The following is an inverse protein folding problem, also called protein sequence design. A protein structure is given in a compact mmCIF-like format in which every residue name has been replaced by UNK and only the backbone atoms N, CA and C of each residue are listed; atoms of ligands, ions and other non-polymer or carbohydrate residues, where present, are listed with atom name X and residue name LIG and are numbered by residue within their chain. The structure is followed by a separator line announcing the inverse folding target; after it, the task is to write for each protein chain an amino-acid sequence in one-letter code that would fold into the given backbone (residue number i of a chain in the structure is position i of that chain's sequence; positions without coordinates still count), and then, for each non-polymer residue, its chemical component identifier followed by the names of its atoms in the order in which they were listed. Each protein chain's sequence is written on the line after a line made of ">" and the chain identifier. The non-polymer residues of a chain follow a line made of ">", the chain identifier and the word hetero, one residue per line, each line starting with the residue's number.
data_IF_286188969974
#
_entry.id   IF_286188969974
#
_cell.length_a   1.000
_cell.length_b   1.000
_cell.length_c   1.000
_cell.angle_alpha   90.00
_cell.angle_beta   90.00
_cell.angle_gamma   90.00
#
_symmetry.space_group_name_H-M   'P 1'
#
loop_
_entity.id
_entity.type
_entity.pdbx_description
1 polymer ?
#
# COMPACT_ATOMS: atom_id res chain seq x y z
N UNK A 1 -15.71 18.29 9.32
CA UNK A 1 -14.90 17.25 7.78
C UNK A 1 -13.75 17.52 7.32
N UNK A 2 -12.81 17.64 7.93
CA UNK A 2 -11.48 18.18 7.06
C UNK A 2 -11.20 17.51 6.01
N UNK A 3 -11.04 17.94 4.76
CA UNK A 3 -10.36 17.09 3.65
C UNK A 3 -8.74 17.40 3.44
N UNK A 4 -7.97 16.02 3.60
CA UNK A 4 -6.54 16.27 3.66
C UNK A 4 -6.41 16.49 2.18
N UNK A 5 -5.47 17.44 1.36
CA UNK A 5 -4.80 17.26 0.26
C UNK A 5 -3.90 16.21 0.09
N UNK A 6 -3.58 15.60 -0.90
CA UNK A 6 -2.97 14.29 -1.42
C UNK A 6 -1.84 14.46 -2.16
N UNK A 7 -1.52 16.07 -2.15
CA UNK A 7 -0.05 16.84 -2.73
C UNK A 7 0.80 16.31 -2.17
N UNK A 8 0.95 15.96 -1.02
CA UNK A 8 1.95 15.36 -0.42
C UNK A 8 2.38 13.81 0.11
N UNK A 9 1.25 13.32 -1.03
CA UNK A 9 1.22 11.44 -0.95
C UNK A 9 3.07 11.17 -1.79
N UNK A 10 3.90 10.21 -0.72
CA UNK A 10 5.04 9.86 -0.76
C UNK A 10 4.97 7.79 -1.25
N UNK A 11 5.95 7.74 -1.22
CA UNK A 11 5.86 6.03 -1.25
C UNK A 11 7.66 5.95 -1.40
N UNK A 12 8.08 5.85 0.27
CA UNK A 12 9.40 4.89 0.34
C UNK A 12 10.07 3.47 0.59
N UNK A 13 10.63 3.39 0.43
CA UNK A 13 10.99 1.93 0.26
C UNK A 13 12.61 1.72 1.08
N UNK A 14 12.96 0.32 1.90
CA UNK A 14 14.10 0.02 2.13
C UNK A 14 14.38 0.92 3.27
N UNK A 15 14.10 1.70 4.29
CA UNK A 15 14.61 2.54 5.55
C UNK A 15 14.48 3.63 4.90
N UNK A 16 13.33 4.67 3.92
CA UNK A 16 13.24 5.50 4.35
C UNK A 16 13.86 6.09 2.62
N UNK A 17 14.03 5.19 1.52
CA UNK A 17 14.45 5.32 0.35
C UNK A 17 13.06 5.74 -0.27
N UNK A 18 13.11 7.11 -0.52
CA UNK A 18 11.87 7.86 -1.25
C UNK A 18 11.73 7.45 -2.87
N UNK A 19 10.24 6.64 -3.40
CA UNK A 19 10.57 6.82 -4.75
C UNK A 19 9.53 8.17 -5.51
N UNK A 20 10.34 8.65 -6.09
CA UNK A 20 10.10 10.29 -6.76
C UNK A 20 9.04 9.96 -8.26
N UNK A 21 8.31 10.96 -8.35
CA UNK A 21 7.37 10.98 -9.63
C UNK A 21 6.45 10.07 -9.61
N UNK A 22 5.84 9.57 -8.31
CA UNK A 22 4.73 9.12 -7.97
C UNK A 22 3.55 9.74 -8.67
N UNK A 23 2.52 9.22 -9.12
CA UNK A 23 1.18 10.42 -9.23
C UNK A 23 0.18 9.69 -8.54
N UNK A 24 0.13 8.47 -8.44
CA UNK A 24 -1.11 8.20 -7.16
C UNK A 24 -0.24 6.43 -6.92
N UNK A 25 -1.09 6.51 -5.94
CA UNK A 25 -0.77 5.12 -4.96
C UNK A 25 -2.38 4.47 -4.36
N UNK A 26 -2.33 3.39 -3.86
CA UNK A 26 -3.32 2.54 -3.71
C UNK A 26 -3.32 1.51 -2.82
N UNK A 27 -3.98 1.55 -1.74
CA UNK A 27 -3.47 0.40 -0.85
C UNK A 27 -4.71 0.02 -0.56
N UNK A 28 -5.07 -1.40 -0.73
CA UNK A 28 -6.33 -2.38 -0.28
C UNK A 28 -6.11 -3.01 0.92
N UNK A 29 -6.63 -2.83 1.92
CA UNK A 29 -6.61 -3.41 3.11
C UNK A 29 -7.79 -4.47 3.70
N UNK A 30 -7.62 -6.19 3.30
CA UNK A 30 -8.62 -6.90 3.35
C UNK A 30 -8.42 -7.79 4.63
N UNK A 31 -9.72 -7.96 5.46
CA UNK A 31 -9.60 -8.68 6.60
C UNK A 31 -10.77 -9.74 6.65
N UNK A 32 -10.32 -10.57 6.78
CA UNK A 32 -11.21 -12.04 6.77
C UNK A 32 -11.80 -12.01 8.11
N UNK A 33 -13.26 -12.67 8.18
CA UNK A 33 -14.15 -12.64 9.02
C UNK A 33 -14.71 -13.91 9.30
N UNK A 34 -14.18 -14.96 9.75
CA UNK A 34 -14.95 -16.36 10.51
C UNK A 34 -16.23 -16.21 10.85
N UNK A 35 -17.10 -16.95 10.41
CA UNK A 35 -18.43 -16.44 11.22
C UNK A 35 -18.47 -18.03 12.07
N UNK A 36 -18.51 -17.92 13.29
CA UNK A 36 -18.63 -19.02 14.39
C UNK A 36 -20.33 -19.08 15.37
N UNK A 37 -21.52 -18.60 14.38
CA UNK A 37 -22.07 -18.71 14.90
C UNK A 37 -23.13 -20.29 15.23
N UNK A 38 -23.54 -20.22 16.33
CA UNK A 38 -23.88 -21.51 16.67
C UNK A 38 -25.10 -21.65 17.33
N UNK A 39 -25.45 -22.43 17.26
CA UNK A 39 -27.22 -23.02 17.94
C UNK A 39 -27.77 -22.13 19.13
N UNK A 40 -26.88 -21.92 19.76
CA UNK A 40 -27.40 -20.84 20.67
C UNK A 40 -27.59 -19.19 20.64
N UNK A 41 -27.03 -18.37 19.54
CA UNK A 41 -27.34 -17.31 18.66
C UNK A 41 -28.26 -17.00 18.30
N UNK A 42 -28.74 -16.26 19.38
CA UNK A 42 -30.61 -15.54 19.34
C UNK A 42 -30.68 -14.90 18.18
N UNK A 43 -30.47 -15.55 16.90
CA UNK A 43 -30.43 -14.67 15.81
C UNK A 43 -29.83 -13.63 15.35
N UNK A 44 -28.31 -13.28 15.34
CA UNK A 44 -27.77 -12.58 15.58
C UNK A 44 -26.58 -13.14 15.11
N UNK A 45 -25.19 -13.12 14.12
CA UNK A 45 -24.55 -14.02 13.27
C UNK A 45 -22.90 -13.37 14.54
N UNK A 46 -22.20 -14.34 14.27
CA UNK A 46 -21.47 -14.38 15.50
C UNK A 46 -19.91 -14.07 14.68
N UNK A 47 -18.72 -13.33 14.50
CA UNK A 47 -17.80 -13.44 13.63
C UNK A 47 -16.16 -13.57 14.56
N UNK A 48 -15.22 -13.96 13.96
CA UNK A 48 -13.89 -13.93 14.61
C UNK A 48 -13.21 -13.30 13.52
N UNK A 49 -12.03 -12.78 13.91
CA UNK A 49 -11.11 -11.87 13.33
C UNK A 49 -10.46 -12.86 12.42
N UNK A 50 -10.58 -13.07 11.54
CA UNK A 50 -9.55 -14.13 10.17
C UNK A 50 -7.94 -13.06 9.86
N UNK A 51 -7.99 -13.65 9.21
CA UNK A 51 -6.13 -13.45 8.27
C UNK A 51 -6.52 -11.89 7.76
N UNK A 52 -5.47 -10.90 7.62
CA UNK A 52 -5.55 -10.05 7.33
C UNK A 52 -4.44 -9.78 6.11
N UNK A 53 -4.98 -9.32 4.66
CA UNK A 53 -3.73 -8.81 3.60
C UNK A 53 -4.10 -6.99 3.78
N UNK A 54 -2.87 -7.58 2.75
CA UNK A 54 -3.32 -6.20 2.49
C UNK A 54 -2.33 -5.91 1.04
N UNK A 55 -2.95 -5.43 -0.46
CA UNK A 55 -1.63 -5.02 -1.35
C UNK A 55 -1.93 -3.70 -2.24
N UNK A 56 -1.60 -3.40 -2.64
CA UNK A 56 -1.56 -2.28 -3.80
C UNK A 56 -0.91 -1.71 -4.89
N UNK A 57 -0.65 -0.76 -5.56
CA UNK A 57 -0.26 -0.24 -6.89
C UNK A 57 0.07 0.81 -6.69
N UNK A 58 1.17 1.37 -6.97
CA UNK A 58 1.60 2.88 -7.44
C UNK A 58 1.99 3.10 -8.92
N UNK A 59 2.06 4.51 -9.24
CA UNK A 59 1.88 5.00 -10.47
C UNK A 59 2.49 6.24 -11.10
N UNK A 60 3.61 6.43 -11.43
CA UNK A 60 4.63 7.58 -11.61
C UNK A 60 4.97 7.80 -12.35
N UNK A 61 5.68 8.82 -12.90
CA UNK A 61 6.76 9.09 -14.27
C UNK A 61 7.92 8.61 -13.61
N UNK A 62 8.91 8.09 -14.33
CA UNK A 62 10.35 7.49 -14.10
C UNK A 62 10.90 9.03 -13.55
N UNK A 63 11.13 9.12 -12.32
CA UNK A 63 12.24 10.07 -11.55
C UNK A 63 13.03 9.29 -10.69
N UNK A 64 14.40 8.76 -10.71
CA UNK A 64 15.43 8.32 -10.51
C UNK A 64 15.27 6.69 -10.93
N UNK A 65 16.27 5.90 -10.09
CA UNK A 65 16.06 4.45 -10.17
C UNK A 65 15.22 3.62 -8.93
N UNK A 66 14.30 2.72 -10.08
CA UNK A 66 13.10 2.00 -9.76
C UNK A 66 13.64 0.70 -8.76
N UNK A 67 12.68 0.80 -7.31
CA UNK A 67 12.99 -0.60 -6.46
C UNK A 67 13.07 -1.96 -7.00
N UNK A 68 14.12 -2.83 -7.15
CA UNK A 68 14.70 -4.14 -7.60
C UNK A 68 13.42 -4.97 -6.79
N UNK A 69 12.81 -5.68 -8.04
CA UNK A 69 12.08 -6.97 -7.50
C UNK A 69 12.88 -7.60 -6.89
N UNK A 70 14.04 -7.57 -6.15
CA UNK A 70 15.09 -8.92 -6.08
C UNK A 70 14.58 -9.42 -5.05
N UNK A 71 13.44 -10.14 -5.25
CA UNK A 71 12.51 -11.00 -4.07
C UNK A 71 12.86 -11.43 -2.30
N UNK A 72 12.81 -10.10 -1.93
CA UNK A 72 13.65 -9.35 -1.13
C UNK A 72 12.21 -8.79 -0.06
N UNK A 73 11.95 -8.85 0.62
CA UNK A 73 10.86 -8.42 1.35
C UNK A 73 11.45 -7.00 2.19
N UNK A 74 11.02 -5.24 1.61
CA UNK A 74 11.41 -4.52 1.95
C UNK A 74 10.43 -3.84 3.30
N UNK A 75 10.78 -2.81 3.69
CA UNK A 75 10.21 -2.01 4.66
C UNK A 75 9.38 -0.87 3.73
N UNK A 76 8.44 -0.67 3.80
CA UNK A 76 7.71 0.56 3.29
C UNK A 76 6.71 1.40 3.92
N UNK A 77 7.06 2.74 3.83
CA UNK A 77 5.96 3.86 4.33
C UNK A 77 5.03 4.73 2.77
N UNK A 78 3.31 4.78 3.07
CA UNK A 78 3.10 4.82 2.67
C UNK A 78 2.47 6.55 2.76
N UNK A 79 2.49 7.47 2.58
CA UNK A 79 2.05 8.76 2.93
C UNK A 79 0.92 9.12 2.33
N UNK A 80 -0.26 9.68 2.70
CA UNK A 80 -1.55 10.40 2.51
C UNK A 80 -1.23 11.74 2.33
N UNK A 81 -0.32 12.10 3.22
CA UNK A 81 -0.02 13.89 3.36
C UNK A 81 0.73 14.19 3.90
N UNK A 82 1.52 16.05 3.92
CA UNK A 82 2.77 16.18 4.54
C UNK A 82 2.83 16.55 5.80
N UNK A 83 1.03 15.84 6.37
CA UNK A 83 1.29 16.02 8.12
C UNK A 83 1.16 14.17 9.07
N UNK A 84 2.51 14.36 9.49
CA UNK A 84 3.05 13.80 10.73
C UNK A 84 1.84 12.60 10.95
N UNK A 85 1.97 11.13 11.06
CA UNK A 85 1.45 10.59 11.24
C UNK A 85 0.06 9.97 10.39
N UNK A 86 -0.32 10.58 9.13
CA UNK A 86 -1.16 9.80 8.22
C UNK A 86 0.00 9.01 6.95
N UNK A 87 0.35 7.98 7.64
CA UNK A 87 1.14 7.01 7.20
C UNK A 87 0.50 5.83 7.33
N UNK A 88 0.77 4.55 6.62
CA UNK A 88 0.66 3.66 6.40
C UNK A 88 2.09 2.81 6.29
N UNK A 89 2.61 2.01 7.59
CA UNK A 89 4.09 1.51 7.04
C UNK A 89 3.74 -0.19 7.37
N UNK A 90 4.76 -0.61 6.65
CA UNK A 90 4.42 -2.56 6.55
C UNK A 90 5.73 -2.87 5.73
N UNK A 91 6.11 -3.69 5.73
CA UNK A 91 7.06 -5.10 5.10
C UNK A 91 5.87 -5.56 3.59
N UNK A 92 6.69 -4.89 2.58
CA UNK A 92 6.11 -5.46 1.21
C UNK A 92 7.21 -6.21 0.65
N UNK A 93 6.63 -6.96 -0.33
CA UNK A 93 6.92 -7.74 -1.18
C UNK A 93 6.56 -7.16 -2.96
N UNK A 94 7.70 -6.56 -3.66
CA UNK A 94 7.49 -6.03 -4.97
C UNK A 94 6.99 -7.43 -6.15
N UNK A 95 5.65 -7.53 -6.53
CA UNK A 95 5.34 -8.86 -7.41
C UNK A 95 5.64 -8.41 -8.80
N UNK A 96 5.50 -7.15 -9.21
CA UNK A 96 5.55 -6.83 -10.78
C UNK A 96 6.02 -4.87 -10.87
N UNK A 97 6.19 -5.56 -11.93
CA UNK A 97 6.81 -3.81 -12.60
C UNK A 97 6.16 -3.62 -13.98
N UNK A 98 5.89 -2.20 -14.39
CA UNK A 98 5.26 -2.39 -15.79
C UNK A 98 5.45 -1.12 -16.27
N UNK A 99 7.06 -1.18 -17.10
CA UNK A 99 7.40 0.15 -17.67
C UNK A 99 6.48 0.35 -18.58
N UNK A 100 5.72 1.52 -18.88
CA UNK A 100 5.20 1.98 -20.31
C UNK A 100 5.98 3.34 -21.06
N UNK A 101 6.68 3.13 -22.02
CA UNK A 101 7.44 4.09 -22.78
C UNK A 101 6.52 4.21 -24.19
N UNK A 102 6.21 5.44 -24.64
CA UNK A 102 5.62 6.37 -26.12
C UNK A 102 7.01 6.97 -26.06
N UNK A 103 6.69 6.93 -27.85
CA UNK A 103 7.46 7.72 -28.78
C UNK A 103 7.92 9.14 -28.85
N UNK A 104 6.17 9.85 -28.17
CA UNK A 104 5.97 11.35 -28.21
C UNK A 104 5.54 11.48 -26.36
N UNK A 105 5.61 10.07 -25.49
CA UNK A 105 5.24 10.46 -24.47
C UNK A 105 6.53 10.38 -23.54
N UNK A 106 6.18 10.73 -22.01
CA UNK A 106 6.65 10.24 -20.66
C UNK A 106 6.78 9.21 -20.42
N UNK A 107 8.17 8.06 -20.08
CA UNK A 107 7.56 7.31 -19.63
C UNK A 107 6.97 7.43 -17.91
N UNK A 108 6.14 5.78 -18.42
CA UNK A 108 5.85 5.84 -17.08
C UNK A 108 5.69 4.73 -16.24
N UNK A 109 5.74 4.50 -14.97
CA UNK A 109 6.22 3.19 -14.73
C UNK A 109 5.04 2.50 -13.45
N UNK A 110 4.62 1.70 -13.68
CA UNK A 110 2.96 0.93 -12.44
C UNK A 110 3.81 -0.08 -11.69
N UNK A 111 3.68 -0.22 -10.57
CA UNK A 111 4.46 -1.13 -9.57
C UNK A 111 3.02 -1.37 -8.64
N UNK A 112 3.55 -3.23 -8.22
CA UNK A 112 2.22 -3.46 -8.07
C UNK A 112 3.04 -4.35 -6.89
N UNK A 113 2.73 -4.60 -5.74
CA UNK A 113 2.93 -5.21 -4.50
C UNK A 113 2.30 -5.86 -3.25
N UNK A 114 2.89 -6.92 -2.89
CA UNK A 114 2.31 -7.82 -1.69
C UNK A 114 2.66 -7.02 -0.51
N UNK A 115 1.52 -7.06 -0.10
CA UNK A 115 2.08 -6.72 1.60
C UNK A 115 2.09 -8.32 2.35
N UNK A 116 3.23 -8.10 3.40
CA UNK A 116 4.04 -9.28 4.22
C UNK A 116 3.60 -8.58 5.79
N UNK A 117 2.70 -9.29 6.36
CA UNK A 117 2.91 -9.09 8.10
C UNK A 117 1.80 -7.90 8.23
N UNK A 118 1.59 -7.58 9.65
CA UNK A 118 1.06 -6.10 10.52
C UNK A 118 0.63 -4.91 9.61
N UNK A 119 0.27 -4.67 8.89
CA UNK A 119 0.09 -3.53 8.70
C UNK A 119 -0.05 -1.80 9.66
N UNK A 120 0.51 -1.35 9.79
CA UNK A 120 0.99 -0.39 11.24
C UNK A 120 0.07 1.22 10.02
N UNK A 121 -1.21 1.47 10.89
CA UNK A 121 -1.75 2.71 10.57
C UNK A 121 -1.09 3.78 11.58
N UNK A 122 -0.63 4.96 11.22
CA UNK A 122 -0.38 5.71 12.20
C UNK A 122 -1.23 6.69 11.35
N UNK A 123 -2.52 7.22 12.87
CA UNK A 123 -2.77 8.23 12.53
C UNK A 123 -3.49 9.22 13.99
N UNK A 124 -2.57 10.51 13.86
CA UNK A 124 -2.78 11.63 14.69
C UNK A 124 -4.21 12.12 14.47
#
# INVERSE_FOLDING_TARGET
>A
MAKLAGKAGAVSYDTGTEILGIKSWTLDYVSDALETTDFVAAGVRSYIVGCSSWSGSFEGYKDGAPPAITGSIYNASFLEADTAGYCWTGSVLFTGIHPSVSFDGVVSYTWDFQGTGALTIASV
#
